data_IF_214704836253
#
_entry.id   IF_214704836253
#
_cell.length_a   1.000
_cell.length_b   1.000
_cell.length_c   1.000
_cell.angle_alpha   90.00
_cell.angle_beta   90.00
_cell.angle_gamma   90.00
#
_symmetry.space_group_name_H-M   'P 1'
#
loop_
_entity.id
_entity.type
_entity.pdbx_description
1 polymer ?
#
# COMPACT_ATOMS: atom_id res chain seq x y z
N UNK A 1 5.82 -2.13 -13.37
CA UNK A 1 4.70 -1.84 -13.52
C UNK A 1 3.67 -2.72 -14.44
N UNK A 2 4.17 -3.71 -14.97
CA UNK A 2 4.13 -5.04 -16.25
C UNK A 2 3.07 -6.00 -15.37
N UNK A 3 3.22 -6.13 -14.24
CA UNK A 3 2.32 -7.40 -13.49
C UNK A 3 1.22 -6.78 -13.27
N UNK A 4 0.55 -5.13 -13.14
CA UNK A 4 -0.87 -5.13 -13.10
C UNK A 4 -2.09 -5.22 -14.36
N UNK A 5 -1.27 -5.15 -15.22
CA UNK A 5 -1.81 -5.72 -16.76
C UNK A 5 -2.74 -7.09 -17.43
N UNK A 6 -1.79 -8.11 -16.18
CA UNK A 6 -2.42 -9.31 -16.28
C UNK A 6 -3.20 -9.84 -15.59
N UNK A 7 -4.08 -8.81 -14.79
CA UNK A 7 -4.83 -9.29 -13.70
C UNK A 7 -6.64 -8.88 -14.12
N UNK A 8 -7.43 -9.94 -14.12
CA UNK A 8 -8.53 -9.85 -14.63
C UNK A 8 -9.23 -8.75 -13.39
N UNK A 9 -9.11 -7.36 -12.59
CA UNK A 9 -9.21 -7.16 -11.94
C UNK A 9 -11.36 -6.02 -12.20
N UNK A 10 -11.46 -6.80 -13.40
CA UNK A 10 -12.79 -6.77 -13.90
C UNK A 10 -13.59 -7.78 -13.32
N UNK A 11 -12.85 -9.27 -13.07
CA UNK A 11 -13.66 -9.80 -12.80
C UNK A 11 -14.34 -10.59 -11.56
N UNK A 12 -13.21 -9.63 -10.39
CA UNK A 12 -13.31 -9.70 -9.13
C UNK A 12 -14.20 -9.00 -8.44
N UNK A 13 -14.77 -9.69 -7.40
CA UNK A 13 -15.81 -8.64 -6.60
C UNK A 13 -14.55 -8.06 -5.59
N UNK A 14 -15.27 -6.69 -4.80
CA UNK A 14 -14.46 -5.52 -4.12
C UNK A 14 -13.74 -5.77 -3.02
N UNK A 15 -14.06 -7.38 -2.61
CA UNK A 15 -13.67 -7.91 -1.10
C UNK A 15 -11.83 -8.11 -2.10
N UNK A 16 -12.50 -9.34 -3.31
CA UNK A 16 -11.11 -9.82 -4.05
C UNK A 16 -10.46 -8.88 -4.25
N UNK A 17 -10.75 -7.22 -4.97
CA UNK A 17 -9.87 -6.48 -5.53
C UNK A 17 -9.18 -5.79 -4.00
N UNK A 18 -9.78 -5.22 -2.82
CA UNK A 18 -9.22 -4.94 -1.88
C UNK A 18 -8.38 -6.10 -1.30
N UNK A 19 -8.34 -7.48 -0.99
CA UNK A 19 -7.23 -8.49 -0.75
C UNK A 19 -6.24 -8.69 -1.49
N UNK A 20 -6.49 -8.47 -3.02
CA UNK A 20 -5.07 -7.94 -4.09
C UNK A 20 -4.30 -6.90 -3.37
N UNK A 21 -5.13 -5.80 -3.58
CA UNK A 21 -4.34 -4.79 -2.78
C UNK A 21 -3.30 -4.85 -2.24
N UNK A 22 -3.89 -5.42 -1.06
CA UNK A 22 -2.76 -5.78 0.31
C UNK A 22 -1.80 -6.91 0.09
N UNK A 23 -2.22 -7.47 -1.12
CA UNK A 23 -1.44 -8.64 -1.24
C UNK A 23 -0.18 -7.98 -2.30
N UNK A 24 -0.64 -7.04 -3.13
CA UNK A 24 0.68 -6.52 -3.78
C UNK A 24 1.23 -5.01 -3.00
N UNK A 25 0.70 -4.94 -2.23
CA UNK A 25 1.07 -3.59 -0.96
C UNK A 25 2.60 -4.63 -0.11
N UNK A 26 1.93 -5.66 -0.05
CA UNK A 26 2.79 -6.81 1.00
C UNK A 26 3.67 -7.61 0.18
N UNK A 27 3.81 -7.54 -1.00
CA UNK A 27 5.15 -8.29 -2.01
C UNK A 27 5.57 -7.34 -2.35
N UNK A 28 5.64 -6.70 -3.00
CA UNK A 28 6.34 -5.70 -4.18
C UNK A 28 6.27 -4.51 -3.22
N UNK A 29 5.85 -3.77 -2.25
CA UNK A 29 6.42 -2.19 -1.59
C UNK A 29 6.79 -2.28 -0.31
N UNK A 30 6.66 -3.70 0.31
CA UNK A 30 7.37 -3.69 1.76
C UNK A 30 8.73 -3.91 1.46
N UNK A 31 9.34 -4.73 0.73
CA UNK A 31 10.94 -4.70 0.29
C UNK A 31 11.58 -3.25 0.49
N UNK A 32 10.57 -2.80 -0.62
CA UNK A 32 11.42 -1.24 -0.98
C UNK A 32 10.97 -0.49 0.23
N UNK A 33 10.01 -0.42 0.82
CA UNK A 33 9.95 0.54 2.23
C UNK A 33 10.63 0.21 3.56
N UNK A 34 11.05 -0.60 3.30
CA UNK A 34 12.39 -1.29 4.36
C UNK A 34 13.84 -0.79 4.36
N UNK A 35 14.09 -0.43 3.10
CA UNK A 35 15.36 -0.44 2.35
C UNK A 35 15.17 1.77 2.30
N UNK A 36 14.24 2.09 1.48
CA UNK A 36 13.82 3.34 1.81
C UNK A 36 12.55 4.05 1.96
N UNK A 37 13.30 5.77 2.69
CA UNK A 37 12.14 6.40 2.65
C UNK A 37 11.46 7.12 1.35
N UNK A 38 10.40 6.52 0.82
CA UNK A 38 9.61 6.72 -0.39
C UNK A 38 8.91 8.80 0.43
N UNK A 39 8.69 9.49 -1.24
CA UNK A 39 8.64 10.60 -1.47
C UNK A 39 7.25 10.69 -0.94
N UNK A 40 6.50 11.54 -0.20
CA UNK A 40 5.09 11.78 0.64
C UNK A 40 3.76 11.91 -1.53
N UNK A 41 4.65 12.22 -2.52
CA UNK A 41 4.43 12.31 -3.76
C UNK A 41 4.33 11.27 -4.47
N UNK A 42 5.01 10.47 -4.60
CA UNK A 42 5.12 8.78 -4.87
C UNK A 42 4.55 8.13 -4.39
N UNK A 43 3.93 8.43 -2.92
CA UNK A 43 2.88 7.36 -1.97
C UNK A 43 1.51 7.75 -2.57
N UNK A 44 1.48 9.13 -3.01
CA UNK A 44 -0.06 9.80 -3.64
C UNK A 44 -0.01 9.35 -4.80
N UNK A 45 0.76 9.18 -5.65
CA UNK A 45 0.52 8.46 -7.21
C UNK A 45 0.25 6.99 -6.86
N UNK A 46 0.89 6.19 -5.78
CA UNK A 46 0.66 4.88 -5.57
C UNK A 46 -0.81 4.78 -5.04
N UNK A 47 -1.48 5.45 -4.24
CA UNK A 47 -2.52 5.52 -3.51
C UNK A 47 -3.69 6.02 -4.48
N UNK A 48 -3.28 6.78 -5.32
CA UNK A 48 -4.21 7.06 -6.75
C UNK A 48 -4.71 5.79 -7.13
N UNK A 49 -3.68 4.89 -7.74
CA UNK A 49 -3.87 4.01 -8.67
C UNK A 49 -4.13 2.63 -8.02
N UNK A 50 -4.15 2.88 -6.47
CA UNK A 50 -4.76 1.33 -6.32
C UNK A 50 -5.69 1.97 -5.74
N UNK A 51 -6.73 3.30 -5.46
CA UNK A 51 -7.83 3.35 -5.50
C UNK A 51 -9.01 3.30 -7.25
N UNK A 52 -8.38 3.57 -8.00
CA UNK A 52 -8.35 3.20 -9.37
C UNK A 52 -8.85 2.10 -9.66
N UNK A 53 -7.72 0.79 -9.08
CA UNK A 53 -8.10 -0.23 -9.25
C UNK A 53 -9.01 -0.92 -8.41
N UNK A 54 -9.17 -0.48 -7.07
CA UNK A 54 -10.27 -0.75 -6.13
C UNK A 54 -11.60 -1.03 -6.78
N UNK A 55 -11.91 0.36 -7.75
CA UNK A 55 -13.48 1.11 -7.88
C UNK A 55 -13.83 0.21 -9.50
N UNK A 56 -12.76 0.45 -10.19
CA UNK A 56 -12.62 0.20 -11.76
C UNK A 56 -12.44 -1.15 -11.83
N UNK A 57 -11.40 -1.90 -11.10
CA UNK A 57 -11.16 -3.40 -11.66
C UNK A 57 -10.06 -2.84 -13.06
N UNK A 58 -9.57 -2.07 -13.44
CA UNK A 58 -8.85 -1.83 -14.08
C UNK A 58 -7.88 -0.74 -13.79
N UNK A 59 -6.60 -0.65 -13.97
CA UNK A 59 -5.82 0.29 -14.06
C UNK A 59 -5.33 1.55 -15.28
N UNK A 60 -6.30 1.45 -16.35
CA UNK A 60 -5.91 2.08 -17.60
C UNK A 60 -7.53 2.99 -17.58
N UNK A 61 -8.51 2.77 -16.97
CA UNK A 61 -9.91 3.08 -17.30
C UNK A 61 -9.65 4.02 -15.51
N UNK A 62 -9.65 5.44 -16.32
CA UNK A 62 -9.26 6.87 -14.90
C UNK A 62 -10.94 7.37 -14.59
N UNK A 63 -11.01 6.78 -13.52
CA UNK A 63 -11.81 7.34 -13.13
C UNK A 63 -11.90 8.26 -11.83
N UNK A 64 -12.59 9.75 -11.80
CA UNK A 64 -11.71 10.56 -11.10
C UNK A 64 -12.25 10.63 -10.04
N UNK A 65 -11.16 9.39 -8.88
CA UNK A 65 -11.95 9.24 -7.48
C UNK A 65 -11.16 10.21 -6.74
N UNK A 66 -12.21 10.85 -6.16
CA UNK A 66 -12.04 12.43 -5.03
C UNK A 66 -11.79 12.03 -3.78
N UNK A 67 -11.92 10.35 -3.24
CA UNK A 67 -11.67 10.17 -2.04
C UNK A 67 -10.66 9.81 -1.94
N UNK A 68 -10.29 10.67 -0.20
CA UNK A 68 -9.19 10.28 -0.05
C UNK A 68 -8.32 8.87 0.41
N UNK A 69 -7.44 8.73 -0.07
CA UNK A 69 -6.98 7.08 0.89
C UNK A 69 -6.89 6.76 2.20
N UNK A 70 -6.62 8.05 3.09
CA UNK A 70 -6.61 7.69 4.11
C UNK A 70 -8.44 7.26 4.82
N UNK A 71 -9.46 7.08 4.07
CA UNK A 71 -10.81 7.06 4.53
C UNK A 71 -10.81 5.23 4.45
N UNK A 72 -10.16 5.03 3.17
CA UNK A 72 -10.12 3.26 3.11
C UNK A 72 -9.20 2.48 4.39
N UNK A 73 -7.94 3.35 4.67
CA UNK A 73 -7.24 2.74 5.72
C UNK A 73 -7.97 2.72 7.31
N UNK A 74 -9.16 3.35 7.66
CA UNK A 74 -9.57 3.56 8.61
C UNK A 74 -10.05 1.73 9.13
N UNK A 75 -10.39 1.76 10.22
CA UNK A 75 -10.92 0.24 10.12
C UNK A 75 -12.31 0.24 9.62
N UNK A 76 -12.81 -1.33 9.43
CA UNK A 76 -14.30 -1.57 9.36
C UNK A 76 -15.10 -1.16 10.30
N UNK A 77 -15.40 -0.80 11.37
CA UNK A 77 -15.77 -0.26 12.56
C UNK A 77 -15.83 1.48 12.13
N UNK A 78 -14.94 1.74 11.55
CA UNK A 78 -15.44 3.39 11.31
C UNK A 78 -15.71 3.65 9.51
N UNK A 79 -16.02 2.44 9.40
CA UNK A 79 -16.49 2.38 7.56
C UNK A 79 -15.41 2.69 7.07
N UNK A 80 -14.18 2.25 7.33
CA UNK A 80 -12.92 2.50 6.16
C UNK A 80 -12.69 0.38 5.78
N UNK A 81 -11.67 0.12 5.03
CA UNK A 81 -11.61 -1.04 4.51
C UNK A 81 -10.18 -1.43 4.89
N UNK A 82 -9.96 -1.24 6.12
CA UNK A 82 -8.71 -1.97 7.05
C UNK A 82 -7.56 -1.52 5.77
N UNK A 83 -7.41 -0.90 4.95
CA UNK A 83 -6.09 -0.96 4.36
C UNK A 83 -4.72 -0.38 5.06
N UNK A 84 -3.35 -0.92 5.20
CA UNK A 84 -2.77 -0.14 5.53
C UNK A 84 -2.06 1.30 4.59
N UNK A 85 -1.99 2.27 5.43
CA UNK A 85 -1.60 3.60 5.40
C UNK A 85 -0.24 3.37 4.47
N UNK A 86 0.12 3.83 3.13
CA UNK A 86 1.89 3.67 2.98
C UNK A 86 2.85 4.10 3.50
N UNK A 87 2.57 5.51 3.92
CA UNK A 87 3.10 6.29 4.61
C UNK A 87 3.88 5.70 6.24
N UNK A 88 2.67 5.42 6.54
CA UNK A 88 2.83 4.61 8.29
C UNK A 88 3.74 3.64 8.13
N UNK A 89 3.26 2.61 7.15
CA UNK A 89 3.69 1.44 6.77
C UNK A 89 5.15 1.56 6.55
N UNK A 90 5.50 2.38 5.97
CA UNK A 90 6.94 3.45 5.34
C UNK A 90 7.91 3.46 6.54
N UNK A 91 7.17 4.41 7.10
CA UNK A 91 8.03 4.95 8.81
C UNK A 91 7.95 4.11 9.36
N UNK A 92 7.06 3.64 9.64
CA UNK A 92 7.08 2.20 10.97
C UNK A 92 8.49 1.00 10.70
N UNK A 93 8.08 0.20 9.54
CA UNK A 93 9.17 -0.69 8.71
C UNK A 93 10.84 0.22 9.08
N UNK A 94 10.88 1.25 8.72
CA UNK A 94 12.50 1.84 8.65
C UNK A 94 12.35 1.97 10.22
N UNK A 95 11.45 2.57 11.20
CA UNK A 95 11.91 2.46 12.74
C UNK A 95 12.11 1.53 12.98
N UNK A 96 11.32 0.24 13.05
CA UNK A 96 11.86 -1.13 13.21
C UNK A 96 13.24 -1.60 12.38
N UNK A 97 13.41 -1.67 11.19
CA UNK A 97 15.17 -1.59 11.04
C UNK A 97 16.33 -1.25 11.64
N UNK A 98 16.00 0.67 11.80
CA UNK A 98 16.62 0.99 12.83
C UNK A 98 16.95 0.65 14.13
N UNK A 99 15.66 0.26 14.55
CA UNK A 99 15.85 -0.01 16.28
C UNK A 99 16.41 -1.69 15.84
N UNK A 100 16.41 -3.05 14.71
CA UNK A 100 17.02 -3.82 15.09
C UNK A 100 18.87 -3.63 14.61
N UNK A 101 18.92 -2.55 13.85
CA UNK A 101 20.47 -2.16 13.54
C UNK A 101 21.39 -1.89 14.93
N UNK A 102 20.59 -0.68 15.91
CA UNK A 102 21.05 -0.52 17.68
C UNK A 102 21.24 -1.71 17.88
N UNK A 103 20.07 -2.81 18.45
CA UNK A 103 20.01 -3.70 19.19
C UNK A 103 21.20 -4.59 18.76
N UNK A 104 21.37 -5.08 17.71
CA UNK A 104 22.36 -5.82 16.98
C UNK A 104 24.04 -4.95 17.27
N UNK A 105 23.86 -4.03 16.78
CA UNK A 105 25.30 -3.21 17.55
C UNK A 105 25.27 -3.37 18.70
N UNK A 106 24.80 -3.22 19.72
CA UNK A 106 25.05 -3.25 21.28
C UNK A 106 24.70 -4.80 22.02
N UNK A 107 25.17 -5.43 21.12
CA UNK A 107 25.22 -7.09 21.32
C UNK A 107 27.30 -7.51 20.65
N UNK A 108 27.65 -6.34 20.39
CA UNK A 108 29.07 -6.74 19.53
C UNK A 108 30.23 -6.10 20.52
N UNK A 109 29.55 -5.37 21.70
CA UNK A 109 30.34 -4.88 22.80
C UNK A 109 30.44 -5.50 24.03
#
# INVERSE_FOLDING_TARGET
MSKFAKWKGKALSLAGRATLIKLVITGSFVHSFMIYKWPSSLLRLVNRKLINFLWTGSCEETKLILVAWDRYCKPYSQSGLGLKDLGLLNDSLLKKLTWKFMTSQSLAF
#
